data_IF_110404946014
#
_entry.id   IF_110404946014
#
_cell.length_a   1.000
_cell.length_b   1.000
_cell.length_c   1.000
_cell.angle_alpha   90.00
_cell.angle_beta   90.00
_cell.angle_gamma   90.00
#
_symmetry.space_group_name_H-M   'P 1'
#
loop_
_entity.id
_entity.type
_entity.pdbx_description
1 polymer ?
#
# COMPACT_ATOMS: atom_id res chain seq x y z
N UNK A 1 -9.58 -19.56 -9.17
CA UNK A 1 -8.09 -20.16 -10.03
C UNK A 1 -7.10 -19.39 -9.32
N UNK A 2 -5.85 -20.22 -9.36
CA UNK A 2 -4.82 -19.89 -8.44
C UNK A 2 -3.95 -19.15 -9.84
N UNK A 3 -3.74 -17.83 -9.47
CA UNK A 3 -2.33 -17.26 -10.07
C UNK A 3 -1.05 -17.75 -9.93
N UNK A 4 -0.65 -18.30 -10.79
CA UNK A 4 0.67 -18.82 -11.61
C UNK A 4 1.56 -17.62 -10.57
N UNK A 5 2.14 -17.16 -9.33
CA UNK A 5 2.27 -16.31 -8.92
C UNK A 5 4.11 -16.89 -9.13
N UNK A 6 4.17 -17.47 -10.04
CA UNK A 6 6.18 -17.76 -10.00
C UNK A 6 7.00 -17.46 -11.25
N UNK A 7 6.64 -16.94 -12.18
CA UNK A 7 6.99 -16.71 -13.23
C UNK A 7 6.77 -15.59 -14.15
N UNK A 8 6.15 -14.23 -13.74
CA UNK A 8 6.24 -13.54 -14.22
C UNK A 8 7.14 -11.90 -14.27
N UNK A 9 7.46 -11.28 -15.42
CA UNK A 9 8.28 -10.65 -16.09
C UNK A 9 8.01 -8.72 -15.10
N UNK A 10 6.87 -8.47 -14.79
CA UNK A 10 5.86 -7.56 -14.63
C UNK A 10 5.12 -7.49 -13.26
N UNK A 11 5.53 -6.48 -12.62
CA UNK A 11 4.70 -5.86 -11.04
C UNK A 11 3.33 -6.47 -11.07
N UNK A 12 3.25 -7.08 -9.96
CA UNK A 12 1.73 -7.27 -9.03
C UNK A 12 1.66 -6.64 -8.17
N UNK A 13 0.40 -5.73 -8.39
CA UNK A 13 0.04 -4.56 -7.68
C UNK A 13 -1.16 -5.48 -6.64
N UNK A 14 -1.01 -5.30 -5.13
CA UNK A 14 -2.42 -5.87 -4.43
C UNK A 14 -2.64 -4.20 -3.90
N UNK A 15 -3.80 -3.85 -4.37
CA UNK A 15 -4.78 -3.19 -3.54
C UNK A 15 -6.21 -3.16 -2.90
N UNK A 16 -6.46 -2.40 -2.19
CA UNK A 16 -7.91 -2.69 -1.78
C UNK A 16 -8.93 -2.54 -2.67
N UNK A 17 -10.20 -2.44 -2.38
CA UNK A 17 -11.23 -2.44 -3.65
C UNK A 17 -11.83 -0.84 -3.54
N UNK A 18 -11.48 0.20 -3.12
CA UNK A 18 -11.80 1.38 -2.74
C UNK A 18 -12.25 1.56 -4.36
N UNK A 19 -13.53 2.99 -4.39
CA UNK A 19 -14.26 3.12 -5.45
C UNK A 19 -12.99 3.11 -6.24
N UNK A 20 -12.24 4.61 -6.59
CA UNK A 20 -11.33 4.84 -7.09
C UNK A 20 -10.25 4.20 -7.89
N UNK A 21 -9.89 2.96 -6.89
CA UNK A 21 -8.78 2.01 -7.43
C UNK A 21 -9.51 0.82 -8.25
N UNK A 22 -10.66 0.57 -8.18
CA UNK A 22 -11.55 -0.15 -9.52
C UNK A 22 -11.97 0.46 -9.98
N UNK A 23 -12.11 1.54 -10.32
CA UNK A 23 -12.54 2.71 -11.63
C UNK A 23 -12.31 1.88 -13.15
N UNK A 24 -12.90 2.43 -13.97
CA UNK A 24 -12.23 2.15 -15.14
C UNK A 24 -10.95 2.74 -16.07
N UNK A 25 -10.95 4.27 -15.37
CA UNK A 25 -10.10 4.99 -16.03
C UNK A 25 -8.54 4.13 -15.15
N UNK A 26 -8.82 3.75 -14.08
CA UNK A 26 -7.35 3.36 -13.28
C UNK A 26 -6.94 2.20 -13.73
N UNK A 27 -8.51 0.90 -13.53
CA UNK A 27 -7.99 -0.38 -14.41
C UNK A 27 -6.97 -0.13 -15.94
N UNK A 28 -7.62 0.67 -16.59
CA UNK A 28 -7.05 1.33 -17.98
C UNK A 28 -5.61 1.59 -17.74
N UNK A 29 -5.11 2.68 -16.71
CA UNK A 29 -3.83 2.90 -16.94
C UNK A 29 -2.99 1.58 -16.40
N UNK A 30 -3.51 1.28 -15.60
CA UNK A 30 -2.87 -0.01 -15.16
C UNK A 30 -2.48 -1.35 -15.79
N UNK A 31 -3.38 -0.92 -16.81
CA UNK A 31 -3.49 -2.39 -18.32
C UNK A 31 -2.41 -1.61 -19.40
N UNK A 32 -2.21 -0.38 -19.28
CA UNK A 32 -1.66 0.13 -20.12
C UNK A 32 0.27 0.38 -19.57
N UNK A 33 0.42 0.07 -18.63
CA UNK A 33 1.78 0.04 -17.31
C UNK A 33 1.87 -1.22 -17.48
N UNK A 34 1.36 -2.56 -17.69
CA UNK A 34 1.71 -3.94 -17.81
C UNK A 34 1.41 -4.69 -16.25
N UNK A 35 0.65 -3.83 -15.79
CA UNK A 35 0.47 -3.90 -14.10
C UNK A 35 -0.45 -5.37 -13.97
N UNK A 36 -0.17 -6.03 -13.41
CA UNK A 36 -0.96 -6.92 -13.01
C UNK A 36 -1.86 -6.70 -11.58
N UNK A 37 -3.11 -7.15 -11.50
CA UNK A 37 -3.77 -6.95 -9.97
C UNK A 37 -3.87 -7.73 -9.78
N UNK A 38 -3.56 -8.53 -8.49
CA UNK A 38 -4.07 -9.51 -7.71
C UNK A 38 -5.15 -9.22 -7.07
N UNK A 39 -6.21 -10.14 -7.36
CA UNK A 39 -7.65 -10.25 -6.42
C UNK A 39 -7.33 -9.85 -5.04
N UNK A 40 -8.66 -9.03 -4.62
CA UNK A 40 -8.52 -8.90 -3.19
C UNK A 40 -9.64 -9.22 -2.50
N UNK A 41 -10.08 -9.81 -1.61
CA UNK A 41 -11.50 -10.11 -1.11
C UNK A 41 -11.86 -8.46 -0.48
N UNK A 42 -13.52 -8.05 -0.28
CA UNK A 42 -13.55 -7.01 0.04
C UNK A 42 -13.55 -7.08 1.66
N UNK A 43 -13.44 -5.81 2.23
CA UNK A 43 -13.04 -5.91 3.95
C UNK A 43 -12.42 -6.84 4.53
N UNK A 44 -11.09 -6.68 3.81
CA UNK A 44 -9.55 -7.82 4.27
C UNK A 44 -8.51 -7.12 4.87
N UNK A 45 -8.92 -6.00 5.36
CA UNK A 45 -7.62 -5.18 5.85
C UNK A 45 -6.19 -6.36 6.43
N UNK A 46 -6.46 -7.18 7.07
CA UNK A 46 -5.17 -8.29 7.32
C UNK A 46 -4.90 -8.87 5.86
N UNK A 47 -5.50 -8.88 5.06
CA UNK A 47 -4.95 -9.22 3.82
C UNK A 47 -3.81 -8.35 3.44
N UNK A 48 -4.06 -7.01 3.51
CA UNK A 48 -3.26 -5.99 3.07
C UNK A 48 -2.11 -5.91 3.98
N UNK A 49 -0.64 -5.89 3.14
CA UNK A 49 0.22 -5.61 4.13
C UNK A 49 0.82 -4.19 4.71
N UNK A 50 0.29 -3.20 3.82
CA UNK A 50 0.10 -1.91 4.22
C UNK A 50 -1.16 -1.13 5.39
N UNK A 51 -2.12 -2.43 4.96
CA UNK A 51 -3.14 -1.76 6.42
C UNK A 51 -2.27 -2.57 7.45
N UNK A 52 -2.32 -4.22 7.71
CA UNK A 52 -1.48 -4.77 8.87
C UNK A 52 -0.57 -4.29 9.04
N UNK A 53 0.60 -4.32 8.47
CA UNK A 53 1.76 -3.83 9.09
C UNK A 53 2.39 -2.24 9.13
N UNK A 54 2.23 -2.23 7.59
CA UNK A 54 3.21 -0.51 7.51
C UNK A 54 1.95 0.44 8.34
N UNK A 55 0.94 0.32 8.53
CA UNK A 55 0.17 1.44 9.37
C UNK A 55 -0.28 1.28 10.68
N UNK A 56 -0.09 0.16 10.92
CA UNK A 56 -0.09 -0.30 12.38
C UNK A 56 1.57 0.11 12.95
N UNK A 57 2.47 0.30 12.06
CA UNK A 57 4.21 0.26 12.81
C UNK A 57 3.78 1.86 12.28
N UNK A 58 2.93 2.83 11.36
CA UNK A 58 3.35 4.04 11.51
C UNK A 58 2.51 4.63 12.76
N UNK A 59 1.06 4.24 13.26
CA UNK A 59 0.36 4.81 13.98
C UNK A 59 1.10 4.64 15.37
N UNK A 60 1.88 3.15 15.44
CA UNK A 60 2.67 2.68 16.68
C UNK A 60 3.65 4.63 17.13
N UNK A 61 4.32 4.37 16.23
CA UNK A 61 5.17 5.63 15.77
C UNK A 61 4.62 6.69 15.95
N UNK A 62 3.45 7.30 15.35
CA UNK A 62 3.39 8.58 15.30
C UNK A 62 2.00 8.91 16.82
N UNK A 63 2.50 7.65 17.79
CA UNK A 63 1.24 8.01 19.20
C UNK A 63 1.98 8.97 19.59
N UNK A 64 1.45 9.50 20.24
CA UNK A 64 1.17 10.77 21.22
C UNK A 64 2.03 12.31 20.84
N UNK A 65 2.69 12.10 19.19
CA UNK A 65 2.48 13.10 19.10
C UNK A 65 1.82 14.46 17.94
N UNK A 66 2.13 15.34 18.58
CA UNK A 66 1.39 16.54 18.07
C UNK A 66 1.90 17.13 16.85
N UNK A 67 0.95 17.62 15.70
CA UNK A 67 1.42 18.15 14.76
C UNK A 67 0.98 19.50 14.39
N UNK A 68 1.82 21.11 14.12
CA UNK A 68 1.27 21.94 14.08
C UNK A 68 1.24 22.24 12.56
N UNK A 69 1.58 21.67 11.47
CA UNK A 69 1.33 21.83 10.46
C UNK A 69 2.27 20.62 9.32
N UNK A 70 1.35 20.49 8.14
CA UNK A 70 1.56 19.96 7.40
C UNK A 70 3.17 19.54 7.27
N UNK A 71 4.03 20.41 7.19
CA UNK A 71 5.67 20.09 7.06
C UNK A 71 5.57 18.89 8.07
N UNK A 72 5.65 19.55 9.45
CA UNK A 72 6.01 18.21 10.70
C UNK A 72 5.54 17.20 10.32
N UNK A 73 4.44 16.36 9.98
CA UNK A 73 4.29 15.58 9.72
C UNK A 73 4.48 14.72 8.51
N UNK A 74 5.04 15.59 7.12
CA UNK A 74 5.73 14.98 6.19
C UNK A 74 7.19 14.76 6.83
N UNK A 75 7.81 15.55 7.27
CA UNK A 75 9.10 15.08 8.31
C UNK A 75 8.64 13.98 9.44
N UNK A 76 7.69 13.79 9.68
CA UNK A 76 7.57 12.85 10.55
C UNK A 76 7.72 11.61 9.75
N UNK A 77 7.11 11.16 8.93
CA UNK A 77 6.66 10.43 7.82
C UNK A 77 8.20 10.37 7.10
N UNK A 78 8.67 10.80 7.31
CA UNK A 78 10.20 10.45 6.05
C UNK A 78 10.71 10.01 7.13
N UNK A 79 11.43 10.68 8.72
CA UNK A 79 11.86 9.80 9.69
C UNK A 79 11.16 8.41 9.81
N UNK A 80 10.07 7.81 10.01
CA UNK A 80 9.83 6.73 9.88
C UNK A 80 9.92 5.86 9.21
N UNK A 81 10.05 6.05 7.70
CA UNK A 81 10.26 5.69 6.13
C UNK A 81 12.16 5.37 6.63
N UNK A 82 12.67 6.30 6.88
CA UNK A 82 14.14 6.38 6.91
C UNK A 82 14.87 5.25 8.33
N UNK A 83 13.52 4.82 9.23
CA UNK A 83 13.89 4.15 10.38
C UNK A 83 14.16 3.05 10.46
N UNK A 84 13.21 2.16 8.94
CA UNK A 84 13.19 1.17 8.57
C UNK A 84 14.07 0.36 7.98
N UNK A 85 14.61 -0.93 8.19
CA UNK A 85 15.14 -1.95 7.47
C UNK A 85 15.07 -2.13 5.97
N UNK A 86 15.84 -2.80 5.45
CA UNK A 86 15.09 -3.45 4.61
C UNK A 86 13.84 -5.04 4.19
N UNK A 87 14.52 -5.18 5.45
CA UNK A 87 13.14 -6.62 5.93
C UNK A 87 12.21 -6.08 6.83
N UNK A 88 11.94 -4.70 6.68
CA UNK A 88 10.49 -4.61 6.96
C UNK A 88 9.81 -4.07 5.58
#
# INVERSE_FOLDING_TARGET
MHPALVNRKGPILLHNNDRSHVAQITLQKLNKLDYEIMPHPPYSPDLSPTEYHFFKHLDHFLKEKVFINQSSVENAFRKFIDSRTLEF
#
